data_IF_195431750303
#
_entry.id   IF_195431750303
#
_cell.length_a   1.000
_cell.length_b   1.000
_cell.length_c   1.000
_cell.angle_alpha   90.00
_cell.angle_beta   90.00
_cell.angle_gamma   90.00
#
_symmetry.space_group_name_H-M   'P 1'
#
loop_
_entity.id
_entity.type
_entity.pdbx_description
1 polymer ?
#
# COMPACT_ATOMS: atom_id res chain seq x y z
N UNK A 1 -55.94 5.94 28.35
CA UNK A 1 -54.91 6.63 27.97
C UNK A 1 -54.78 5.41 27.17
N UNK A 2 -54.82 5.12 25.30
CA UNK A 2 -54.04 3.92 25.08
C UNK A 2 -52.56 4.04 24.18
N UNK A 3 -51.23 4.15 24.77
CA UNK A 3 -50.30 4.38 23.92
C UNK A 3 -50.16 3.30 23.09
N UNK A 4 -49.99 3.65 21.77
CA UNK A 4 -49.45 3.68 20.16
C UNK A 4 -47.94 3.45 19.92
N UNK A 5 -47.44 2.36 20.39
CA UNK A 5 -46.40 2.23 20.28
C UNK A 5 -46.35 1.90 18.82
N UNK A 6 -45.45 2.86 17.73
CA UNK A 6 -45.17 2.51 16.16
C UNK A 6 -44.42 1.18 15.95
N UNK A 7 -44.45 0.76 14.91
CA UNK A 7 -44.10 -0.55 14.78
C UNK A 7 -42.86 0.04 14.60
N UNK A 8 -41.50 -0.65 15.11
CA UNK A 8 -39.86 -0.22 14.26
C UNK A 8 -39.78 -0.57 12.94
N UNK A 9 -39.70 -0.02 12.18
CA UNK A 9 -39.56 -0.85 10.45
C UNK A 9 -38.64 -1.34 10.70
N UNK A 10 -38.38 -2.91 10.38
CA UNK A 10 -37.44 -3.81 9.56
C UNK A 10 -37.25 -3.57 8.74
N UNK A 11 -35.23 -3.09 8.85
CA UNK A 11 -34.71 -2.53 8.24
C UNK A 11 -34.18 -3.92 7.35
N UNK A 12 -34.97 -3.85 6.17
CA UNK A 12 -34.62 -4.67 4.87
C UNK A 12 -33.07 -4.95 4.78
N UNK A 13 -32.84 -6.37 5.29
CA UNK A 13 -31.76 -6.63 5.03
C UNK A 13 -31.45 -7.84 3.66
N UNK A 14 -32.12 -7.80 2.92
CA UNK A 14 -32.40 -8.89 2.02
C UNK A 14 -31.56 -8.38 0.76
N UNK A 15 -31.70 -7.41 0.94
CA UNK A 15 -30.62 -7.21 -0.36
C UNK A 15 -29.23 -7.08 -0.34
N UNK A 16 -28.61 -8.24 -1.52
CA UNK A 16 -27.03 -8.14 -1.45
C UNK A 16 -26.66 -7.02 -2.01
N UNK A 17 -25.96 -6.25 -0.48
CA UNK A 17 -25.16 -4.80 -1.26
C UNK A 17 -24.32 -5.06 -2.08
N UNK A 18 -24.43 -4.84 -3.33
CA UNK A 18 -23.35 -4.64 -4.28
C UNK A 18 -22.03 -5.00 -3.96
N UNK A 19 -21.34 -6.24 -5.00
CA UNK A 19 -19.65 -6.34 -4.62
C UNK A 19 -19.17 -5.29 -4.99
N UNK A 20 -18.29 -4.79 -3.69
CA UNK A 20 -17.16 -3.10 -3.76
C UNK A 20 -16.44 -3.51 -4.76
N UNK A 21 -16.17 -2.79 -6.09
CA UNK A 21 -15.16 -2.85 -6.71
C UNK A 21 -13.44 -2.55 -5.93
N UNK A 22 -12.84 -3.23 -6.37
CA UNK A 22 -11.42 -2.80 -5.95
C UNK A 22 -10.49 -2.80 -6.92
N UNK A 23 -9.86 -1.80 -6.89
CA UNK A 23 -8.44 -1.03 -8.26
C UNK A 23 -7.13 -1.57 -7.27
N UNK A 24 -6.25 -2.48 -7.88
CA UNK A 24 -5.05 -2.66 -7.36
C UNK A 24 -4.21 -2.05 -8.16
N UNK A 25 -3.57 -1.51 -7.95
CA UNK A 25 -2.46 -0.71 -8.62
C UNK A 25 -1.26 -1.47 -8.51
N UNK A 26 -0.52 -1.51 -9.85
CA UNK A 26 1.28 -1.73 -9.22
C UNK A 26 1.75 -0.55 -10.16
N UNK A 27 3.00 0.21 -9.39
CA UNK A 27 3.95 0.75 -9.91
C UNK A 27 5.16 0.30 -9.95
N UNK A 28 5.65 0.94 -11.01
CA UNK A 28 7.19 -0.15 -11.54
C UNK A 28 8.36 1.04 -12.52
N UNK A 29 9.32 0.66 -12.60
CA UNK A 29 10.25 1.61 -12.93
C UNK A 29 11.66 0.36 -13.10
N UNK A 30 11.87 0.01 -13.95
CA UNK A 30 12.96 -0.88 -14.07
C UNK A 30 12.82 -2.12 -13.63
N UNK A 31 11.74 -2.93 -13.30
CA UNK A 31 11.27 -3.62 -12.30
C UNK A 31 11.30 -5.54 -13.16
N UNK A 32 12.17 -5.19 -13.95
CA UNK A 32 11.97 -6.93 -15.19
C UNK A 32 12.32 -8.01 -14.52
N UNK A 33 13.00 -8.18 -13.30
CA UNK A 33 13.02 -8.93 -12.34
C UNK A 33 11.63 -9.56 -11.38
N UNK A 34 11.03 -8.57 -11.05
CA UNK A 34 10.00 -8.67 -9.74
C UNK A 34 9.01 -8.16 -10.17
N UNK A 35 8.79 -7.33 -11.17
CA UNK A 35 7.22 -7.43 -11.77
C UNK A 35 6.44 -8.49 -12.18
N UNK A 36 6.36 -9.61 -12.98
CA UNK A 36 5.80 -10.99 -13.54
C UNK A 36 5.20 -11.57 -12.11
N UNK A 37 5.91 -11.73 -11.01
CA UNK A 37 5.56 -12.12 -9.30
C UNK A 37 4.51 -11.26 -9.09
N UNK A 38 4.57 -10.54 -8.94
CA UNK A 38 3.54 -9.28 -8.96
C UNK A 38 2.53 -9.55 -9.60
N UNK A 39 2.39 -9.03 -10.80
CA UNK A 39 1.22 -9.41 -11.53
C UNK A 39 0.65 -10.39 -11.18
N UNK A 40 1.30 -12.05 -11.48
CA UNK A 40 0.86 -13.27 -11.27
C UNK A 40 -0.34 -13.19 -9.81
N UNK A 41 0.57 -12.43 -8.55
CA UNK A 41 -0.25 -12.48 -7.57
C UNK A 41 -1.41 -12.27 -7.02
N UNK A 42 -1.70 -10.61 -8.14
CA UNK A 42 -2.93 -10.06 -8.24
C UNK A 42 -4.04 -10.54 -9.32
N UNK A 43 -3.54 -11.27 -10.22
CA UNK A 43 -4.37 -11.62 -11.54
C UNK A 43 -4.77 -13.30 -11.17
N UNK A 44 -4.36 -13.52 -9.89
CA UNK A 44 -4.42 -14.46 -9.45
C UNK A 44 -5.18 -15.05 -8.29
N UNK A 45 -6.08 -13.53 -8.02
CA UNK A 45 -6.98 -13.33 -6.86
C UNK A 45 -8.12 -13.82 -6.86
N UNK A 46 -8.84 -14.74 -5.97
CA UNK A 46 -10.33 -15.05 -6.28
C UNK A 46 -11.26 -14.21 -6.48
N UNK A 47 -11.53 -12.77 -6.14
CA UNK A 47 -12.35 -12.12 -6.11
C UNK A 47 -12.95 -11.51 -7.75
N UNK A 48 -13.74 -11.18 -8.03
CA UNK A 48 -14.08 -11.42 -9.44
C UNK A 48 -14.30 -9.93 -9.46
N UNK A 49 -14.40 -8.37 -8.94
CA UNK A 49 -15.16 -7.10 -9.00
C UNK A 49 -13.54 -6.29 -8.96
N UNK A 50 -12.04 -6.94 -9.55
CA UNK A 50 -11.37 -6.25 -9.10
C UNK A 50 -10.70 -5.29 -10.92
N UNK A 51 -10.49 -3.89 -10.57
CA UNK A 51 -9.78 -3.68 -11.84
C UNK A 51 -8.13 -3.74 -11.35
N UNK A 52 -7.28 -4.29 -11.91
CA UNK A 52 -5.87 -4.15 -11.93
C UNK A 52 -5.63 -2.61 -13.18
N UNK A 53 -4.85 -2.37 -12.65
CA UNK A 53 -4.01 -0.97 -13.10
C UNK A 53 -2.29 -1.10 -13.27
N UNK A 54 -1.65 -0.67 -14.06
CA UNK A 54 -0.28 -0.75 -13.94
C UNK A 54 0.38 0.78 -14.35
N UNK A 55 1.31 1.35 -13.82
CA UNK A 55 1.66 2.70 -14.17
C UNK A 55 3.49 2.56 -14.20
N UNK A 56 3.52 2.21 -15.44
CA UNK A 56 5.58 2.40 -15.42
C UNK A 56 6.08 3.28 -15.33
N UNK A 57 6.93 3.67 -14.71
CA UNK A 57 7.59 5.28 -15.06
C UNK A 57 8.73 5.74 -16.16
N UNK A 58 8.64 4.55 -16.85
CA UNK A 58 9.28 4.66 -18.44
C UNK A 58 10.44 3.88 -18.86
N UNK A 59 10.26 2.44 -18.20
CA UNK A 59 11.46 1.80 -17.85
C UNK A 59 11.81 1.26 -19.25
N UNK A 60 13.24 0.95 -18.91
CA UNK A 60 14.09 0.51 -20.28
C UNK A 60 14.64 -1.01 -20.22
N UNK A 61 14.28 -1.97 -19.36
CA UNK A 61 15.26 -2.82 -18.77
C UNK A 61 13.99 -4.38 -19.15
N UNK A 62 13.37 -4.04 -20.39
CA UNK A 62 11.89 -5.51 -20.83
C UNK A 62 10.99 -5.85 -19.82
N UNK A 63 10.96 -5.07 -18.42
CA UNK A 63 9.59 -4.62 -17.69
C UNK A 63 8.57 -4.15 -18.48
N UNK A 64 8.69 -3.79 -19.76
CA UNK A 64 7.68 -3.18 -20.82
C UNK A 64 6.83 -4.95 -21.72
N UNK A 65 7.99 -5.68 -21.76
CA UNK A 65 7.61 -6.81 -22.59
C UNK A 65 6.61 -7.90 -21.55
N UNK A 66 7.09 -7.81 -20.26
CA UNK A 66 6.39 -8.65 -19.27
C UNK A 66 4.91 -7.73 -19.28
N UNK A 67 5.25 -6.89 -19.18
CA UNK A 67 3.44 -5.93 -18.91
C UNK A 67 2.38 -6.50 -20.07
N UNK A 68 3.27 -6.58 -21.22
CA UNK A 68 2.48 -6.49 -22.80
C UNK A 68 1.78 -8.23 -22.99
N UNK A 69 2.72 -9.26 -22.01
CA UNK A 69 2.59 -10.82 -22.00
C UNK A 69 1.25 -10.73 -21.15
N UNK A 70 1.04 -10.22 -20.37
CA UNK A 70 -0.17 -9.89 -19.54
C UNK A 70 -1.17 -9.25 -19.61
N UNK A 71 -1.19 -8.61 -20.57
CA UNK A 71 -2.09 -6.95 -20.95
C UNK A 71 -3.62 -7.12 -20.92
N UNK A 72 -4.12 -8.80 -21.88
CA UNK A 72 -5.20 -9.34 -21.56
C UNK A 72 -6.06 -9.44 -20.16
N UNK A 73 -5.20 -9.21 -18.54
CA UNK A 73 -5.27 -9.76 -17.50
C UNK A 73 -5.10 -8.43 -16.96
N UNK A 74 -4.37 -7.07 -17.32
CA UNK A 74 -4.52 -6.03 -17.11
C UNK A 74 -6.01 -5.17 -17.54
N UNK A 75 -6.53 -4.24 -16.53
CA UNK A 75 -7.78 -3.53 -16.63
C UNK A 75 -6.74 -2.26 -17.71
N UNK A 76 -5.66 -1.42 -17.51
CA UNK A 76 -5.34 -0.58 -18.01
C UNK A 76 -3.87 -0.20 -17.46
N UNK A 77 -2.62 -0.06 -18.51
CA UNK A 77 -1.38 0.43 -18.08
C UNK A 77 -1.02 1.60 -18.95
N UNK A 78 -0.10 2.27 -18.60
CA UNK A 78 0.13 3.64 -19.06
C UNK A 78 1.72 3.45 -18.91
N UNK A 79 3.00 3.50 -19.49
CA UNK A 79 4.04 3.96 -19.07
C UNK A 79 4.40 5.22 -20.14
N UNK A 80 5.23 5.96 -19.01
CA UNK A 80 5.86 7.27 -19.06
C UNK A 80 6.53 7.42 -18.35
N UNK A 81 7.75 8.76 -18.25
CA UNK A 81 8.31 9.31 -17.15
C UNK A 81 7.38 9.80 -16.34
N UNK A 82 8.13 9.56 -14.95
CA UNK A 82 7.14 10.24 -13.54
C UNK A 82 8.55 11.16 -13.37
N UNK A 83 7.76 11.73 -11.88
CA UNK A 83 9.09 11.99 -10.80
C UNK A 83 8.88 11.58 -9.46
N UNK A 84 8.90 10.20 -9.23
CA UNK A 84 9.10 9.26 -8.75
C UNK A 84 7.51 8.62 -8.24
N UNK A 85 7.69 7.34 -7.21
CA UNK A 85 7.00 6.51 -7.08
C UNK A 85 5.68 6.99 -6.53
N UNK A 86 5.51 8.10 -5.62
CA UNK A 86 4.47 8.48 -5.71
C UNK A 86 3.56 9.81 -6.90
N UNK A 87 4.14 9.81 -7.58
CA UNK A 87 3.52 10.76 -8.25
C UNK A 87 2.89 9.79 -9.27
N UNK A 88 3.86 8.30 -9.48
CA UNK A 88 2.90 7.57 -10.07
C UNK A 88 1.60 7.01 -9.49
N UNK A 89 1.68 6.69 -7.65
CA UNK A 89 0.56 6.64 -7.60
C UNK A 89 -0.76 7.56 -7.38
N UNK A 90 -0.05 8.63 -7.14
CA UNK A 90 -1.17 9.79 -7.83
C UNK A 90 -1.73 9.79 -9.11
N UNK A 91 -0.79 9.33 -10.34
CA UNK A 91 -1.55 9.47 -11.41
C UNK A 91 -2.58 8.13 -11.26
N UNK A 92 -2.00 6.94 -10.66
CA UNK A 92 -3.11 5.51 -10.77
C UNK A 92 -4.35 6.09 -9.85
N UNK A 93 -4.15 6.91 -8.97
CA UNK A 93 -5.46 7.57 -8.29
C UNK A 93 -6.50 8.05 -9.18
N UNK A 94 -5.90 8.97 -9.94
CA UNK A 94 -7.13 9.59 -11.30
C UNK A 94 -7.96 8.61 -12.24
N UNK A 95 -6.83 7.67 -12.32
CA UNK A 95 -7.64 5.92 -13.36
C UNK A 95 -8.09 5.56 -12.45
N UNK A 96 -7.86 5.35 -11.46
CA UNK A 96 -9.04 4.21 -10.37
C UNK A 96 -10.60 4.12 -10.71
N UNK A 97 -11.49 3.58 -11.11
CA UNK A 97 -12.72 3.78 -10.98
C UNK A 97 -13.26 2.55 -9.90
N UNK A 98 -12.64 1.77 -9.08
CA UNK A 98 -12.86 1.14 -7.58
C UNK A 98 -13.45 2.26 -6.44
N UNK A 99 -13.96 1.28 -5.89
CA UNK A 99 -14.35 2.32 -4.21
C UNK A 99 -12.82 2.69 -3.26
N UNK A 100 -12.46 1.05 -3.33
CA UNK A 100 -10.78 1.41 -3.27
C UNK A 100 -9.87 1.29 -3.97
N UNK A 101 -8.81 1.25 -3.40
CA UNK A 101 -7.42 1.36 -4.00
C UNK A 101 -6.63 0.75 -3.21
N UNK A 102 -5.78 -0.25 -3.59
CA UNK A 102 -5.01 -1.53 -3.23
C UNK A 102 -3.29 -0.76 -3.84
N UNK A 103 -2.35 -0.68 -3.25
CA UNK A 103 -0.40 -0.50 -3.76
C UNK A 103 -0.22 -1.72 -3.63
N UNK A 104 0.03 -2.19 -4.83
CA UNK A 104 1.04 -3.48 -4.80
C UNK A 104 2.29 -3.57 -5.75
N UNK A 105 3.16 -2.78 -5.13
CA UNK A 105 4.56 -1.85 -5.70
C UNK A 105 5.29 -3.41 -6.64
N UNK A 106 5.81 -2.78 -7.98
CA UNK A 106 6.69 -4.43 -8.00
C UNK A 106 7.78 -4.75 -7.21
N UNK A 107 7.08 -5.99 -6.93
CA UNK A 107 8.39 -7.13 -5.73
C UNK A 107 7.46 -7.43 -4.48
N UNK A 108 6.11 -6.52 -4.28
CA UNK A 108 5.03 -6.82 -3.66
C UNK A 108 4.06 -7.77 -4.09
N UNK A 109 3.91 -8.83 -3.29
CA UNK A 109 2.36 -9.69 -3.70
C UNK A 109 1.75 -9.85 -2.24
N UNK A 110 0.50 -10.41 -3.31
CA UNK A 110 -0.81 -10.75 -2.00
C UNK A 110 -0.46 -11.77 -1.14
N UNK A 111 -0.48 -11.91 0.32
CA UNK A 111 -0.38 -13.12 0.67
C UNK A 111 -0.70 -14.32 0.16
N UNK A 112 -2.28 -14.62 -0.25
CA UNK A 112 -2.67 -15.42 -1.02
C UNK A 112 -3.32 -14.89 -2.13
N UNK A 113 -3.99 -15.83 -3.06
CA UNK A 113 -4.80 -16.06 -3.69
C UNK A 113 -6.65 -15.56 -3.19
N UNK A 114 -6.77 -15.64 -1.62
CA UNK A 114 -7.82 -15.20 -1.31
C UNK A 114 -8.25 -13.80 -0.67
N UNK A 115 -6.99 -12.95 -0.36
CA UNK A 115 -7.20 -11.99 -0.01
C UNK A 115 -7.66 -11.30 0.06
N UNK A 116 -8.44 -11.15 -1.47
CA UNK A 116 -9.28 -10.05 -1.81
C UNK A 116 -10.69 -10.30 -1.48
N UNK A 117 -11.44 -12.06 -1.45
CA UNK A 117 -12.21 -12.35 -1.65
C UNK A 117 -12.49 -12.26 -0.04
N UNK A 118 -11.52 -12.99 1.08
CA UNK A 118 -11.23 -12.98 2.33
C UNK A 118 -11.64 -11.48 2.74
N UNK A 119 -11.68 -10.75 2.25
CA UNK A 119 -11.98 -9.08 3.13
C UNK A 119 -13.14 -8.72 2.25
N UNK A 120 -13.24 -8.65 0.93
CA UNK A 120 -14.83 -8.34 0.23
C UNK A 120 -16.19 -9.30 -0.03
N UNK A 121 -15.51 -10.52 -0.05
CA UNK A 121 -16.81 -11.34 -0.49
C UNK A 121 -18.03 -11.41 0.29
N UNK A 122 -19.04 -10.62 0.13
CA UNK A 122 -20.38 -10.79 1.06
C UNK A 122 -20.40 -9.55 1.89
N UNK A 123 -19.21 -8.35 2.21
CA UNK A 123 -19.02 -7.42 3.03
C UNK A 123 -19.01 -6.06 2.07
N UNK A 124 -19.58 -5.10 2.73
CA UNK A 124 -19.06 -3.87 2.42
C UNK A 124 -18.65 -2.96 3.77
N UNK A 125 -17.99 -2.08 3.05
CA UNK A 125 -17.09 -1.09 3.98
C UNK A 125 -17.25 0.02 3.67
N UNK A 126 -17.56 0.97 5.05
CA UNK A 126 -17.21 2.66 5.04
C UNK A 126 -16.35 3.51 5.28
N UNK A 127 -15.40 2.84 5.79
CA UNK A 127 -14.16 3.15 6.46
C UNK A 127 -13.50 4.27 5.36
N UNK A 128 -12.58 5.06 5.56
CA UNK A 128 -12.09 5.27 4.53
C UNK A 128 -10.43 4.63 4.29
N UNK A 129 -10.05 3.71 5.68
CA UNK A 129 -8.97 2.69 5.18
C UNK A 129 -9.23 1.83 5.90
N UNK A 130 -9.23 1.11 4.94
CA UNK A 130 -8.97 -0.71 5.43
C UNK A 130 -7.62 -1.14 6.02
N UNK A 131 -7.01 -1.63 6.53
CA UNK A 131 -5.84 -2.35 6.99
C UNK A 131 -5.31 -3.29 7.52
N UNK A 132 -3.93 -3.74 7.69
CA UNK A 132 -3.81 -5.43 8.29
C UNK A 132 -2.84 -5.57 8.22
N UNK A 133 -2.38 -7.22 8.22
CA UNK A 133 -0.77 -7.35 8.53
C UNK A 133 0.16 -7.75 7.65
N UNK A 134 0.94 -7.21 7.65
CA UNK A 134 1.97 -7.95 6.38
C UNK A 134 3.15 -9.43 6.86
N UNK A 135 3.60 -9.53 5.79
CA UNK A 135 4.88 -10.91 5.53
C UNK A 135 6.06 -9.62 5.22
N UNK A 136 6.72 -9.82 6.22
CA UNK A 136 8.49 -8.81 5.62
C UNK A 136 9.13 -9.85 4.52
N UNK A 137 9.23 -9.70 3.81
CA UNK A 137 10.24 -10.36 2.94
C UNK A 137 11.72 -9.99 3.10
N UNK A 138 12.69 -10.49 3.97
CA UNK A 138 14.22 -9.99 3.94
C UNK A 138 15.06 -11.22 3.46
N UNK A 139 16.04 -10.82 3.53
CA UNK A 139 17.58 -11.87 3.49
C UNK A 139 17.37 -13.57 4.57
N UNK A 140 17.09 -13.44 5.09
CA UNK A 140 17.00 -14.69 6.14
C UNK A 140 15.58 -14.99 6.04
N UNK A 141 14.89 -14.81 4.82
CA UNK A 141 13.59 -15.27 5.06
C UNK A 141 12.32 -14.23 5.34
N UNK A 142 11.39 -15.07 5.94
CA UNK A 142 9.79 -14.27 6.06
C UNK A 142 9.66 -14.28 7.54
N UNK A 143 9.36 -12.89 7.85
CA UNK A 143 9.14 -12.68 9.11
C UNK A 143 7.57 -11.79 9.43
N UNK A 144 6.68 -12.22 10.15
CA UNK A 144 5.08 -11.38 9.93
C UNK A 144 5.30 -10.70 10.74
N UNK A 145 5.02 -9.44 10.44
CA UNK A 145 4.79 -7.77 11.19
C UNK A 145 3.06 -7.71 10.86
N UNK A 146 2.73 -7.67 12.25
CA UNK A 146 1.54 -8.23 12.41
C UNK A 146 0.75 -6.44 12.75
N UNK A 147 -0.67 -5.98 12.08
CA UNK A 147 -1.11 -4.54 12.17
C UNK A 147 -1.41 -4.11 13.64
N UNK A 148 -0.83 -3.10 14.34
CA UNK A 148 -1.22 -2.44 15.02
C UNK A 148 -1.86 -1.86 15.35
N UNK A 149 -2.99 -1.29 16.14
CA UNK A 149 -4.04 -0.78 16.79
C UNK A 149 -3.93 0.78 16.05
N UNK A 150 -4.74 1.76 15.40
CA UNK A 150 -4.61 2.85 15.03
C UNK A 150 -4.21 4.06 15.88
N UNK A 151 -4.70 3.74 17.37
CA UNK A 151 -4.40 5.00 18.15
C UNK A 151 -2.69 4.87 18.06
N UNK A 152 -2.13 4.27 17.90
CA UNK A 152 -0.35 3.90 17.80
C UNK A 152 0.00 4.95 16.60
N UNK A 153 -1.09 5.20 15.65
CA UNK A 153 -0.40 6.64 14.31
C UNK A 153 0.19 7.89 14.44
N UNK A 154 0.08 8.56 15.90
CA UNK A 154 0.95 9.57 16.19
C UNK A 154 2.83 9.27 16.64
N UNK A 155 2.96 8.00 17.27
CA UNK A 155 3.77 7.36 17.37
C UNK A 155 4.62 6.46 16.15
N UNK A 156 3.87 5.92 15.41
CA UNK A 156 4.52 4.92 14.09
C UNK A 156 3.56 4.43 13.46
N UNK A 157 3.90 4.15 12.12
CA UNK A 157 2.64 3.39 10.85
C UNK A 157 2.07 2.33 11.55
N UNK A 158 0.81 2.17 11.70
CA UNK A 158 0.25 0.61 12.56
C UNK A 158 0.46 0.03 11.66
N UNK A 159 0.75 -0.13 10.03
CA UNK A 159 0.20 -1.26 9.09
C UNK A 159 1.62 -0.62 8.16
N UNK A 160 1.62 -1.33 7.10
CA UNK A 160 2.14 -0.73 5.76
C UNK A 160 1.39 -0.91 4.67
N UNK A 161 1.91 0.23 3.93
CA UNK A 161 0.87 0.80 3.01
C UNK A 161 0.35 -0.41 1.28
N UNK A 162 0.87 -1.62 1.66
CA UNK A 162 0.35 -2.67 1.03
C UNK A 162 -0.34 -3.32 1.44
N UNK A 163 -0.33 -3.14 2.65
CA UNK A 163 -1.40 -4.23 3.84
C UNK A 163 -2.88 -3.16 3.50
N UNK A 164 -3.11 -2.09 3.00
CA UNK A 164 -4.03 -1.32 3.39
C UNK A 164 -4.70 -1.09 1.72
N UNK A 165 -6.40 -0.61 2.06
CA UNK A 165 -7.34 -0.49 0.77
C UNK A 165 -7.85 1.05 1.51
N UNK A 166 -7.19 1.97 0.63
CA UNK A 166 -7.77 2.96 0.75
C UNK A 166 -8.79 4.03 0.04
N UNK A 167 -9.68 4.47 0.47
CA UNK A 167 -10.64 4.77 -0.24
C UNK A 167 -10.70 5.43 -1.61
N UNK A 168 -10.76 5.33 -2.88
CA UNK A 168 -10.31 6.29 -3.89
C UNK A 168 -10.54 7.89 -3.88
N UNK A 169 -11.79 7.83 -3.50
CA UNK A 169 -12.27 9.75 -3.15
C UNK A 169 -11.48 10.21 -2.17
N UNK A 170 -11.26 9.47 -1.24
CA UNK A 170 -10.21 10.22 -0.03
C UNK A 170 -8.67 10.10 -0.99
N UNK A 171 -8.27 9.42 -1.46
CA UNK A 171 -6.82 9.74 -1.97
C UNK A 171 -6.81 11.14 -2.88
N UNK A 172 -7.92 10.55 -3.60
CA UNK A 172 -8.11 12.36 -4.90
C UNK A 172 -8.22 12.96 -4.37
N UNK A 173 -8.67 13.48 -3.16
CA UNK A 173 -9.07 14.59 -2.51
C UNK A 173 -7.52 15.24 -1.70
N UNK A 174 -7.10 14.46 -1.40
CA UNK A 174 -5.73 14.03 -0.63
C UNK A 174 -4.36 13.58 -0.97
N UNK A 175 -4.06 13.40 -2.37
CA UNK A 175 -2.70 12.60 -3.29
C UNK A 175 -1.88 12.98 -2.00
N UNK A 176 -1.15 11.96 -2.51
CA UNK A 176 0.29 11.73 -1.98
C UNK A 176 0.84 13.13 -2.03
N UNK A 177 1.80 13.77 -1.50
CA UNK A 177 3.03 15.01 -1.30
C UNK A 177 4.09 14.25 -2.02
N UNK A 178 4.03 14.57 -3.53
CA UNK A 178 5.41 14.33 -4.15
C UNK A 178 6.89 15.26 -3.62
N UNK A 179 6.54 15.70 -2.80
CA UNK A 179 8.18 16.21 -2.34
C UNK A 179 9.23 15.33 -1.58
N UNK A 180 8.40 14.35 -0.37
CA UNK A 180 8.78 13.34 -0.31
C UNK A 180 9.41 12.12 -1.55
N UNK A 181 10.37 11.55 -0.65
CA UNK A 181 10.96 10.36 -1.94
C UNK A 181 10.24 9.13 -1.16
N UNK A 182 10.29 8.95 -0.04
CA UNK A 182 10.25 7.61 0.43
C UNK A 182 9.11 7.68 2.15
N UNK A 183 8.49 8.33 2.31
CA UNK A 183 7.16 8.61 3.85
C UNK A 183 6.12 9.16 3.16
N UNK A 184 5.58 9.65 1.75
CA UNK A 184 4.37 10.22 1.35
C UNK A 184 3.44 9.79 2.11
N UNK A 185 2.97 8.74 1.73
CA UNK A 185 2.29 7.55 2.34
C UNK A 185 2.44 7.51 3.92
N UNK A 186 3.55 7.59 4.90
CA UNK A 186 3.50 7.40 6.48
C UNK A 186 2.13 8.77 6.58
N UNK A 187 2.87 10.28 5.47
CA UNK A 187 2.64 11.71 5.61
C UNK A 187 0.92 11.27 6.09
N UNK A 188 0.44 10.88 4.75
CA UNK A 188 -0.77 10.74 3.66
C UNK A 188 -1.46 10.12 5.60
N UNK A 189 -1.43 9.10 6.15
CA UNK A 189 -2.23 8.29 6.55
C UNK A 189 -2.18 9.11 7.90
N UNK A 190 -0.95 9.93 8.63
CA UNK A 190 -1.18 10.45 9.70
C UNK A 190 -1.76 11.94 9.27
N UNK A 191 -2.30 12.32 8.16
CA UNK A 191 -2.96 13.45 8.28
C UNK A 191 -4.26 13.33 7.98
N UNK A 192 -4.58 11.71 7.79
CA UNK A 192 -6.24 11.68 7.49
C UNK A 192 -6.41 10.99 8.69
N UNK A 193 -5.17 10.61 9.69
CA UNK A 193 -5.92 10.17 11.20
C UNK A 193 -5.88 11.62 11.89
N UNK A 194 -5.23 12.66 11.72
CA UNK A 194 -5.19 13.88 12.38
C UNK A 194 -6.62 14.43 11.95
N UNK A 195 -7.37 14.10 10.77
CA UNK A 195 -8.24 14.90 10.36
C UNK A 195 -9.75 14.16 10.67
N UNK A 196 -9.96 13.21 11.26
CA UNK A 196 -11.08 12.29 12.09
C UNK A 196 -10.94 11.35 10.93
N UNK A 197 -10.43 11.10 10.20
CA UNK A 197 -10.84 9.93 9.40
C UNK A 197 -10.57 8.34 9.53
N UNK A 198 -11.61 7.55 9.26
CA UNK A 198 -11.49 6.51 9.44
C UNK A 198 -11.08 4.93 9.32
N UNK A 199 -10.49 4.18 10.33
CA UNK A 199 -9.66 3.07 10.03
C UNK A 199 -10.61 1.75 10.36
N UNK A 200 -10.21 0.70 9.96
CA UNK A 200 -10.86 -0.13 10.02
C UNK A 200 -9.57 -1.54 9.85
N UNK A 201 -9.01 -2.23 11.01
CA UNK A 201 -8.21 -3.14 10.86
C UNK A 201 -9.17 -4.97 10.43
N UNK A 202 -8.83 -4.95 9.39
CA UNK A 202 -9.39 -6.58 8.97
C UNK A 202 -8.97 -7.51 8.88
N UNK A 203 -7.72 -7.32 10.32
CA UNK A 203 -7.21 -8.97 10.88
C UNK A 203 -6.82 -9.73 10.14
N UNK A 204 -6.41 -9.41 8.78
CA UNK A 204 -5.85 -10.31 8.17
C UNK A 204 -4.52 -10.29 7.61
N UNK A 205 -3.74 -11.14 7.36
CA UNK A 205 -2.46 -10.80 6.10
C UNK A 205 -3.13 -10.26 5.12
N UNK A 206 -2.40 -9.43 4.29
CA UNK A 206 -3.18 -8.68 2.98
C UNK A 206 -1.98 -8.65 2.56
N UNK A 207 -0.27 -8.58 2.64
CA UNK A 207 1.08 -8.49 1.71
C UNK A 207 1.98 -9.37 2.16
N UNK A 208 2.71 -9.65 1.09
CA UNK A 208 4.56 -9.67 1.52
C UNK A 208 4.94 -8.75 0.82
N UNK A 209 5.99 -7.77 2.12
CA UNK A 209 6.15 -6.76 1.49
C UNK A 209 7.68 -7.23 0.63
N UNK A 210 8.21 -6.48 -0.08
CA UNK A 210 9.87 -7.18 -0.25
C UNK A 210 10.79 -5.99 0.15
N UNK A 211 11.81 -5.73 0.86
CA UNK A 211 12.39 -5.65 1.23
C UNK A 211 13.54 -4.87 0.94
N UNK A 212 13.82 -5.74 -0.81
CA UNK A 212 14.61 -5.12 -1.34
C UNK A 212 14.20 -4.27 -2.47
N UNK A 213 13.23 -3.70 -2.69
CA UNK A 213 12.44 -3.13 -3.12
C UNK A 213 13.69 -1.33 -2.96
N UNK A 214 12.58 -0.30 -4.04
CA UNK A 214 13.03 1.03 -3.72
C UNK A 214 13.86 1.48 -2.76
N UNK A 215 12.91 1.52 -1.81
CA UNK A 215 12.91 1.58 -0.06
C UNK A 215 14.66 1.53 0.31
N UNK A 216 15.17 0.50 0.21
CA UNK A 216 16.13 0.04 0.13
C UNK A 216 17.67 0.35 -0.61
N UNK A 217 17.76 1.50 -1.45
CA UNK A 217 18.43 1.92 -2.46
C UNK A 217 17.97 3.41 -1.78
N UNK A 218 17.87 3.98 -0.68
CA UNK A 218 17.71 4.95 0.33
C UNK A 218 19.07 6.17 0.09
N UNK A 219 18.59 7.08 -0.63
CA UNK A 219 19.21 7.99 0.20
C UNK A 219 19.72 8.91 1.36
N UNK A 220 20.52 10.48 1.75
CA UNK A 220 20.58 11.11 2.71
C UNK A 220 19.31 11.66 2.69
N UNK A 221 18.28 11.73 1.75
CA UNK A 221 17.05 12.38 1.85
C UNK A 221 15.90 11.29 2.72
N UNK A 222 16.19 10.40 1.93
CA UNK A 222 14.85 9.39 2.92
C UNK A 222 15.41 9.05 3.76
N UNK A 223 16.90 9.02 4.84
CA UNK A 223 17.42 8.52 6.30
C UNK A 223 16.53 10.26 6.86
N UNK A 224 16.52 11.48 6.54
CA UNK A 224 16.21 12.98 7.07
C UNK A 224 14.36 12.93 7.07
N UNK A 225 13.99 12.11 5.90
CA UNK A 225 12.57 12.19 5.73
C UNK A 225 12.07 11.03 7.09
N UNK A 226 12.90 9.78 7.13
CA UNK A 226 12.50 8.98 8.09
C UNK A 226 12.43 9.88 9.60
N UNK A 227 13.45 10.36 9.68
CA UNK A 227 13.74 10.97 11.31
C UNK A 227 12.43 11.98 11.63
N UNK A 228 11.79 12.73 10.39
CA UNK A 228 10.98 13.27 10.60
C UNK A 228 9.59 12.81 10.67
N UNK A 229 9.34 11.91 10.25
CA UNK A 229 8.13 11.03 10.54
C UNK A 229 8.32 10.67 12.23
N UNK A 230 9.39 10.23 12.12
CA UNK A 230 9.60 9.30 14.13
C UNK A 230 9.66 10.03 14.97
N UNK A 231 9.87 11.50 14.72
CA UNK A 231 10.29 12.70 15.39
C UNK A 231 11.55 12.97 16.41
N UNK A 232 12.58 12.06 15.42
CA UNK A 232 14.11 11.60 15.82
C UNK A 232 14.97 13.02 15.58
N UNK A 233 15.71 13.46 16.06
CA UNK A 233 16.67 13.97 15.51
C UNK A 233 17.44 13.78 14.75
N UNK A 234 17.97 14.05 13.82
CA UNK A 234 18.94 13.52 13.00
C UNK A 234 20.49 13.61 13.64
N UNK A 235 21.15 12.42 13.48
CA UNK A 235 22.43 12.05 14.71
C UNK A 235 23.46 12.23 13.63
N UNK A 236 24.73 12.95 13.72
CA UNK A 236 25.87 12.43 13.33
C UNK A 236 25.96 11.27 13.20
N UNK A 237 25.56 10.16 14.05
CA UNK A 237 26.24 8.50 13.69
C UNK A 237 24.98 7.64 13.26
N UNK A 238 24.02 8.63 12.72
CA UNK A 238 23.07 8.06 11.94
C UNK A 238 23.06 8.18 10.34
N UNK A 239 23.60 9.20 9.82
CA UNK A 239 24.04 9.94 9.37
C UNK A 239 25.27 9.31 8.18
N UNK A 240 26.36 9.21 9.48
CA UNK A 240 27.33 8.15 8.88
C UNK A 240 27.50 6.90 8.63
N UNK A 241 26.38 6.01 9.38
CA UNK A 241 25.81 4.92 9.16
C UNK A 241 25.29 4.72 7.54
N UNK A 242 24.38 5.74 7.39
CA UNK A 242 23.89 5.94 5.98
C UNK A 242 24.65 6.06 4.73
N UNK A 243 26.29 6.71 5.16
CA UNK A 243 26.86 7.23 3.97
C UNK A 243 27.43 5.94 3.73
N UNK A 244 27.82 5.33 5.09
CA UNK A 244 28.64 3.71 5.25
C UNK A 244 27.33 2.37 4.07
N UNK A 245 26.10 2.89 4.43
CA UNK A 245 25.37 1.99 3.84
C UNK A 245 25.00 1.91 2.34
N UNK A 246 25.09 3.58 2.03
CA UNK A 246 25.15 3.62 0.32
C UNK A 246 26.61 3.51 -0.05
N UNK A 247 27.67 3.62 0.64
CA UNK A 247 28.94 3.35 -0.49
C UNK A 247 29.61 1.73 -0.44
N UNK A 248 29.10 1.46 0.62
CA UNK A 248 29.63 -0.31 0.86
C UNK A 248 28.37 -1.35 0.70
N UNK A 249 27.19 -1.03 0.25
CA UNK A 249 27.04 -2.47 -0.06
C UNK A 249 27.10 -3.54 -0.69
N UNK A 250 27.47 -4.92 -0.62
CA UNK A 250 26.59 -5.91 -0.28
C UNK A 250 26.52 -6.44 1.35
N UNK A 251 27.00 -5.55 2.40
CA UNK A 251 27.57 -6.71 3.40
C UNK A 251 26.42 -6.23 4.99
N UNK A 252 25.69 -5.03 4.85
CA UNK A 252 24.88 -5.25 5.95
C UNK A 252 23.57 -4.66 5.70
N UNK A 253 23.13 -5.68 6.87
CA UNK A 253 21.35 -5.14 6.46
C UNK A 253 20.95 -3.27 7.19
N UNK A 254 20.43 -2.46 6.82
CA UNK A 254 19.89 -1.54 7.38
C UNK A 254 18.69 -2.10 8.30
N UNK A 255 19.48 -1.68 9.73
CA UNK A 255 18.46 -2.07 10.71
C UNK A 255 17.17 -0.97 10.79
N UNK A 256 16.40 -1.75 10.23
CA UNK A 256 14.44 -1.38 10.38
C UNK A 256 14.38 -1.67 11.87
N UNK A 257 15.01 -1.63 12.75
CA UNK A 257 15.00 -1.61 14.22
C UNK A 257 14.64 -0.04 14.45
N UNK A 258 14.55 0.98 13.48
CA UNK A 258 14.60 1.95 13.74
C UNK A 258 12.77 2.81 13.43
N UNK A 259 12.41 1.61 12.29
CA UNK A 259 10.93 1.47 11.73
C UNK A 259 9.72 0.96 12.65
N UNK A 260 10.05 0.05 13.96
CA UNK A 260 9.35 -0.36 13.73
C UNK A 260 10.40 -1.20 16.14
N UNK A 261 10.06 0.04 16.45
CA UNK A 261 10.40 -0.26 17.97
C UNK A 261 8.94 -0.66 18.47
N UNK A 262 9.35 -1.86 18.96
CA UNK A 262 8.67 -3.00 20.13
C UNK A 262 7.64 -2.26 20.70
#
# INVERSE_FOLDING_TARGET
MINFVAPINDIDMTQPKASQKITVVTVCYNAVKEIEKTIQSVISQTYDNVEYIIVDGGSTDGTLDIIRKYSSRITRWVSEPDKGIFDAMNKSARMATGEYINFMNAGDLFFDEKVLSDIFAGRSYDEDVLYGSTILHYKGGYKPHRSATIDRMPVCMPFCHQSSFTKVSVLREHPFDTTFLSIADCVFFRQLYNSGGTFRDVKKYIAIYDMYGYVSNTSLKCYFESCLVHRQNPTLGGYLRRLVDINFRPLRYCSLRFMYAE
#
